data_IF_326250607611
#
_entry.id   IF_326250607611
#
_cell.length_a   1.000
_cell.length_b   1.000
_cell.length_c   1.000
_cell.angle_alpha   90.00
_cell.angle_beta   90.00
_cell.angle_gamma   90.00
#
_symmetry.space_group_name_H-M   'P 1'
#
loop_
_entity.id
_entity.type
_entity.pdbx_description
1 polymer ?
#
# COMPACT_ATOMS: atom_id res chain seq x y z
N UNK A 1 -46.54 -17.22 -41.97
CA UNK A 1 -45.77 -17.21 -40.87
C UNK A 1 -46.32 -16.14 -40.39
N UNK A 2 -47.11 -15.38 -39.71
CA UNK A 2 -48.05 -16.70 -38.02
C UNK A 2 -46.74 -16.71 -37.03
N UNK A 3 -46.16 -15.63 -36.50
CA UNK A 3 -45.81 -15.61 -34.85
C UNK A 3 -45.34 -14.11 -34.63
N UNK A 4 -46.50 -13.40 -34.43
CA UNK A 4 -46.09 -12.98 -32.54
C UNK A 4 -45.26 -12.00 -32.10
N UNK A 5 -45.81 -10.74 -32.63
CA UNK A 5 -45.24 -9.25 -31.54
C UNK A 5 -45.86 -9.10 -30.57
N UNK A 6 -45.91 -10.01 -29.87
CA UNK A 6 -46.23 -10.03 -28.57
C UNK A 6 -45.72 -8.64 -27.43
N UNK A 7 -45.90 -8.03 -27.73
CA UNK A 7 -45.31 -6.38 -27.58
C UNK A 7 -45.53 -6.92 -25.67
N UNK A 8 -45.07 -7.56 -24.77
CA UNK A 8 -44.84 -7.88 -23.34
C UNK A 8 -43.55 -6.80 -23.10
N UNK A 9 -44.34 -5.21 -22.60
CA UNK A 9 -43.89 -4.59 -21.56
C UNK A 9 -43.13 -4.81 -20.50
N UNK A 10 -42.15 -5.99 -20.17
CA UNK A 10 -42.07 -6.46 -18.91
C UNK A 10 -40.94 -5.00 -18.13
N UNK A 11 -41.68 -3.66 -17.71
CA UNK A 11 -40.57 -2.76 -16.81
C UNK A 11 -40.15 -3.39 -15.38
N UNK A 12 -39.16 -4.17 -15.51
CA UNK A 12 -38.45 -4.48 -14.29
C UNK A 12 -38.06 -3.05 -13.43
N UNK A 13 -39.02 -3.10 -12.14
CA UNK A 13 -38.15 -1.51 -11.69
C UNK A 13 -37.47 -1.91 -10.84
N UNK A 14 -35.85 -1.49 -11.52
CA UNK A 14 -34.72 -1.90 -9.75
C UNK A 14 -35.10 -0.87 -9.10
N UNK A 15 -35.73 -1.18 -8.11
CA UNK A 15 -35.60 -0.67 -6.47
C UNK A 15 -34.08 -0.28 -6.07
N UNK A 16 -33.54 0.69 -6.92
CA UNK A 16 -31.88 0.96 -6.58
C UNK A 16 -32.28 1.45 -5.09
N UNK A 17 -32.03 0.36 -4.27
CA UNK A 17 -31.92 0.61 -2.81
C UNK A 17 -30.09 1.81 -3.02
N UNK A 18 -30.14 2.65 -2.32
CA UNK A 18 -28.75 3.32 -2.25
C UNK A 18 -27.97 2.77 -1.73
N UNK A 19 -26.89 1.79 -2.09
CA UNK A 19 -25.62 1.40 -1.50
C UNK A 19 -25.37 2.83 -0.59
N UNK A 20 -25.31 2.51 0.85
CA UNK A 20 -24.58 3.74 1.53
C UNK A 20 -22.95 3.44 1.21
N UNK A 21 -22.31 4.11 -0.30
CA UNK A 21 -21.01 4.23 -0.17
C UNK A 21 -20.55 5.40 0.57
N UNK A 22 -19.65 4.83 1.40
CA UNK A 22 -18.68 5.13 2.73
C UNK A 22 -17.85 5.96 1.54
N UNK A 23 -17.23 7.08 1.82
CA UNK A 23 -16.01 7.49 0.99
C UNK A 23 -15.21 6.55 1.54
N UNK A 24 -14.22 6.06 0.47
CA UNK A 24 -12.90 5.71 1.07
C UNK A 24 -12.22 7.05 1.84
N UNK A 25 -11.65 6.91 2.41
CA UNK A 25 -10.95 8.02 3.07
C UNK A 25 -9.67 7.66 2.88
N UNK A 26 -8.83 8.40 1.66
CA UNK A 26 -7.70 7.91 0.97
C UNK A 26 -6.81 8.61 2.42
N UNK A 27 -6.23 7.20 3.17
CA UNK A 27 -5.31 8.03 3.84
C UNK A 27 -3.73 8.06 3.76
N UNK A 28 -3.28 9.60 4.14
CA UNK A 28 -1.80 9.80 3.09
C UNK A 28 -1.22 9.17 4.51
N UNK A 29 0.05 8.39 3.62
CA UNK A 29 1.43 8.22 4.54
C UNK A 29 2.54 9.19 4.16
N UNK A 30 2.33 9.97 5.20
CA UNK A 30 3.98 10.85 4.88
C UNK A 30 5.15 9.98 5.19
N UNK A 31 5.58 9.70 4.40
CA UNK A 31 6.87 9.19 4.31
C UNK A 31 8.30 9.97 5.04
N UNK A 32 7.89 11.15 4.71
CA UNK A 32 9.13 12.22 4.86
C UNK A 32 9.30 12.26 6.50
N UNK A 33 8.06 12.23 6.96
CA UNK A 33 7.67 12.56 8.48
C UNK A 33 8.14 11.52 9.12
N UNK A 34 7.41 10.27 8.92
CA UNK A 34 7.15 9.56 9.90
C UNK A 34 8.60 9.01 10.29
N UNK A 35 8.06 8.58 11.72
CA UNK A 35 9.24 8.13 12.58
C UNK A 35 9.58 6.43 12.38
N UNK A 36 10.33 6.27 13.15
CA UNK A 36 11.02 4.72 13.06
C UNK A 36 9.46 4.28 14.13
N UNK A 37 9.22 5.33 15.23
CA UNK A 37 8.30 4.64 16.17
C UNK A 37 7.00 4.17 15.63
N UNK A 38 6.50 5.09 14.79
CA UNK A 38 4.96 5.13 14.17
C UNK A 38 5.23 4.65 13.10
N UNK A 39 6.23 3.94 12.33
CA UNK A 39 6.31 2.28 11.32
C UNK A 39 6.17 1.20 12.22
N UNK A 40 6.92 1.06 13.32
CA UNK A 40 6.64 -0.48 13.85
C UNK A 40 5.49 -0.06 14.82
N UNK A 41 4.71 1.22 14.84
CA UNK A 41 3.40 0.82 15.24
C UNK A 41 2.16 0.78 14.67
N UNK A 42 2.61 0.86 13.35
CA UNK A 42 1.62 0.62 11.80
C UNK A 42 1.08 -0.98 12.00
N UNK A 43 0.09 -0.38 11.19
CA UNK A 43 -0.74 -1.81 11.07
C UNK A 43 0.22 -2.47 10.05
N UNK A 44 -0.08 -4.21 9.45
CA UNK A 44 0.64 -4.84 9.01
C UNK A 44 0.77 -4.35 7.55
N UNK A 45 -0.11 -3.81 7.00
CA UNK A 45 -0.59 -3.56 5.52
C UNK A 45 0.36 -2.44 5.17
N UNK A 46 0.08 -1.27 6.26
CA UNK A 46 1.13 0.08 5.99
C UNK A 46 2.61 -0.25 6.47
N UNK A 47 3.17 -1.56 7.40
CA UNK A 47 4.13 -1.83 6.73
C UNK A 47 4.84 -2.36 5.63
N UNK A 48 3.98 -3.08 5.59
CA UNK A 48 4.44 -3.86 3.94
C UNK A 48 4.22 -2.56 2.54
N UNK A 49 3.95 -1.56 2.82
CA UNK A 49 3.84 -0.55 1.77
C UNK A 49 4.75 -0.06 1.99
N UNK A 50 5.22 0.80 3.61
CA UNK A 50 6.36 1.46 3.82
C UNK A 50 7.32 0.52 2.75
N UNK A 51 7.75 -0.61 3.33
CA UNK A 51 8.70 -1.71 3.23
C UNK A 51 8.99 -1.45 1.56
N UNK A 52 8.11 -1.85 1.01
CA UNK A 52 8.11 -1.61 -0.83
C UNK A 52 8.68 -0.33 -1.19
N UNK A 53 7.79 0.46 -0.82
CA UNK A 53 8.35 1.48 -1.37
C UNK A 53 9.51 1.87 -0.69
N UNK A 54 10.28 2.10 -0.03
CA UNK A 54 11.35 2.11 0.72
C UNK A 54 12.57 1.36 -0.58
N UNK A 55 12.42 -0.09 -0.63
CA UNK A 55 12.66 -0.87 -1.54
C UNK A 55 12.87 -0.06 -2.55
N UNK A 56 11.45 0.08 -3.47
CA UNK A 56 11.48 1.00 -5.05
C UNK A 56 12.20 2.39 -4.38
N UNK A 57 12.28 2.72 -3.92
CA UNK A 57 13.03 4.54 -3.79
C UNK A 57 14.34 4.02 -3.61
N UNK A 58 15.09 3.24 -3.28
CA UNK A 58 16.81 2.91 -3.16
C UNK A 58 17.63 2.29 -4.32
N UNK A 59 16.44 2.00 -5.24
CA UNK A 59 16.31 1.35 -6.66
C UNK A 59 15.68 1.98 -7.73
N UNK A 60 15.57 3.30 -7.51
CA UNK A 60 15.17 4.32 -8.26
C UNK A 60 15.87 4.88 -9.46
N UNK A 61 17.21 4.50 -9.20
CA UNK A 61 18.34 4.75 -10.77
C UNK A 61 18.51 3.51 -11.33
N UNK A 62 17.85 2.28 -10.83
CA UNK A 62 18.06 1.05 -11.35
C UNK A 62 17.09 0.75 -12.45
N UNK A 63 17.00 0.09 -13.66
CA UNK A 63 17.00 -0.53 -15.10
C UNK A 63 16.29 -1.84 -14.21
N UNK A 64 16.64 -1.99 -13.49
CA UNK A 64 15.94 -3.40 -12.38
C UNK A 64 14.68 -3.36 -12.18
N UNK A 65 13.90 -3.90 -12.76
CA UNK A 65 12.24 -4.32 -12.01
C UNK A 65 12.08 -5.37 -11.64
N UNK A 66 13.06 -5.87 -10.76
CA UNK A 66 12.29 -7.12 -10.09
C UNK A 66 12.66 -6.72 -8.47
N UNK A 67 11.74 -7.28 -7.91
CA UNK A 67 12.29 -7.19 -6.39
C UNK A 67 12.77 -8.79 -5.95
N UNK A 68 14.32 -8.92 -5.72
CA UNK A 68 14.37 -10.28 -4.95
C UNK A 68 13.51 -10.06 -3.62
N UNK A 69 13.11 -11.03 -3.67
CA UNK A 69 12.37 -11.09 -2.21
C UNK A 69 13.20 -12.01 -1.13
N UNK A 70 14.27 -12.43 -0.98
CA UNK A 70 15.51 -12.67 -0.06
C UNK A 70 16.09 -11.60 0.23
N UNK A 71 16.52 -10.62 -0.27
CA UNK A 71 16.91 -9.22 -0.46
C UNK A 71 16.10 -8.55 0.14
N UNK A 72 15.15 -8.41 -0.23
CA UNK A 72 14.04 -7.64 0.44
C UNK A 72 13.71 -7.58 1.96
N UNK A 73 13.77 -9.10 2.09
CA UNK A 73 13.05 -9.51 3.30
C UNK A 73 14.32 -9.47 4.50
N UNK A 74 15.12 -9.80 4.03
CA UNK A 74 16.36 -9.54 4.96
C UNK A 74 16.81 -7.97 5.52
N UNK A 75 16.66 -6.97 4.46
CA UNK A 75 16.73 -5.76 4.30
C UNK A 75 15.33 -4.69 5.29
N UNK A 76 14.41 -5.57 5.03
CA UNK A 76 13.17 -5.64 6.22
C UNK A 76 13.22 -5.98 7.44
N UNK A 77 14.02 -7.22 8.01
CA UNK A 77 14.84 -7.45 9.21
C UNK A 77 15.33 -6.70 9.90
N UNK A 78 16.22 -5.95 8.59
CA UNK A 78 17.27 -5.18 9.19
C UNK A 78 16.99 -3.69 10.19
N UNK A 79 16.00 -3.17 9.06
CA UNK A 79 15.57 -1.94 8.95
C UNK A 79 14.46 -2.08 9.95
N UNK A 80 13.65 -2.69 10.02
CA UNK A 80 12.75 -3.09 11.01
C UNK A 80 13.19 -3.09 13.14
N UNK A 81 14.19 -4.09 13.02
CA UNK A 81 15.26 -4.38 13.53
C UNK A 81 15.76 -2.49 14.55
N UNK A 82 16.57 -1.73 13.11
CA UNK A 82 17.17 -1.05 13.86
C UNK A 82 15.89 0.52 14.28
N UNK A 83 14.16 0.37 13.80
CA UNK A 83 13.78 1.06 14.01
C UNK A 83 13.18 1.06 15.18
N UNK A 84 12.57 -0.26 15.67
CA UNK A 84 12.91 -1.20 16.77
C UNK A 84 13.29 -0.15 17.89
N UNK A 85 14.66 -0.12 17.75
CA UNK A 85 15.98 0.54 18.81
C UNK A 85 15.93 1.95 18.71
N UNK A 86 15.52 2.44 17.70
CA UNK A 86 15.89 4.12 17.50
C UNK A 86 14.28 4.73 16.88
N UNK A 87 13.19 5.06 18.21
CA UNK A 87 12.14 5.10 17.82
C UNK A 87 11.76 6.97 17.37
N UNK A 88 12.80 7.45 17.49
CA UNK A 88 12.56 9.15 17.34
C UNK A 88 13.23 9.20 16.12
N UNK A 89 14.05 8.17 15.47
CA UNK A 89 14.95 8.61 13.98
C UNK A 89 13.57 8.07 13.24
N UNK A 90 13.99 9.15 11.57
CA UNK A 90 13.00 9.49 10.43
C UNK A 90 13.37 7.86 10.04
N UNK A 91 12.23 7.60 9.09
CA UNK A 91 12.08 6.27 8.23
C UNK A 91 13.39 6.66 7.78
N UNK A 92 13.53 7.76 6.51
CA UNK A 92 14.17 7.72 5.37
C UNK A 92 15.90 7.83 6.22
N UNK A 93 16.24 8.48 7.29
CA UNK A 93 17.29 8.66 7.96
C UNK A 93 17.63 7.25 8.62
N UNK A 94 16.70 5.85 8.75
CA UNK A 94 16.75 4.76 8.85
C UNK A 94 17.31 3.94 7.92
N UNK A 95 16.58 4.48 7.05
CA UNK A 95 16.90 3.36 5.29
C UNK A 95 18.31 4.09 4.99
N UNK A 96 18.28 5.08 4.62
CA UNK A 96 19.63 5.45 4.24
C UNK A 96 21.34 4.90 5.28
N UNK A 97 20.98 5.00 6.70
CA UNK A 97 21.70 4.11 7.63
C UNK A 97 21.78 2.18 7.23
N UNK A 98 20.87 1.76 6.83
CA UNK A 98 21.06 0.19 6.76
C UNK A 98 20.86 -0.02 5.37
N UNK A 99 19.91 0.48 4.41
CA UNK A 99 20.51 0.53 2.84
C UNK A 99 21.04 1.25 1.92
N UNK A 100 21.39 2.67 2.15
CA UNK A 100 22.37 3.51 1.58
C UNK A 100 23.35 2.64 1.15
N UNK A 101 23.69 3.03 -0.38
CA UNK A 101 25.18 2.73 -0.51
C UNK A 101 26.40 3.37 0.15
#
# INVERSE_FOLDING_TARGET
MKTAYALLAATIAFAATPAAVTPAKAVTIDLATMSCKQFVESKPDDIQMVLTWIDGWYKGDSDDALIDTDVFVENAKKFGAYCATNPGVSIVTAAEKILGK
#
